data_IF_435337945303
#
_entry.id   IF_435337945303
#
_cell.length_a   1.000
_cell.length_b   1.000
_cell.length_c   1.000
_cell.angle_alpha   90.00
_cell.angle_beta   90.00
_cell.angle_gamma   90.00
#
_symmetry.space_group_name_H-M   'P 1'
#
loop_
_entity.id
_entity.type
_entity.pdbx_description
1 polymer ?
#
# COMPACT_ATOMS: atom_id res chain seq x y z
N UNK A 1 -12.82 -29.64 14.06
CA UNK A 1 -12.07 -29.84 12.76
C UNK A 1 -11.41 -28.42 11.80
N UNK A 2 -12.89 -27.83 11.56
CA UNK A 2 -12.50 -26.73 10.60
C UNK A 2 -11.54 -25.56 11.45
N UNK A 3 -11.95 -25.49 12.80
CA UNK A 3 -11.03 -24.21 13.74
C UNK A 3 -9.38 -24.34 13.19
N UNK A 4 -9.07 -25.66 14.06
CA UNK A 4 -7.44 -26.40 14.30
C UNK A 4 -7.05 -25.98 12.58
N UNK A 5 -7.56 -26.33 11.58
CA UNK A 5 -6.82 -26.74 10.70
C UNK A 5 -7.15 -24.86 9.74
N UNK A 6 -7.55 -24.04 10.02
CA UNK A 6 -7.61 -22.76 9.77
C UNK A 6 -6.23 -21.77 10.87
N UNK A 7 -6.32 -22.12 11.89
CA UNK A 7 -5.20 -21.59 13.15
C UNK A 7 -4.20 -22.57 12.10
N UNK A 8 -3.71 -23.22 11.63
CA UNK A 8 -2.73 -24.20 11.44
C UNK A 8 -2.08 -23.45 9.83
N UNK A 9 -2.96 -23.00 9.07
CA UNK A 9 -3.55 -22.15 7.59
C UNK A 9 -2.64 -21.26 8.16
N UNK A 10 -3.07 -20.28 8.95
CA UNK A 10 -2.77 -18.75 9.54
C UNK A 10 -1.06 -19.04 10.15
N UNK A 11 -0.66 -20.15 11.00
CA UNK A 11 0.71 -20.05 11.13
C UNK A 11 1.73 -20.56 10.46
N UNK A 12 1.25 -20.96 9.44
CA UNK A 12 2.14 -21.88 8.13
C UNK A 12 1.83 -20.65 7.42
N UNK A 13 1.18 -20.07 6.76
CA UNK A 13 1.52 -19.23 6.47
C UNK A 13 2.41 -17.66 6.44
N UNK A 14 1.90 -17.57 8.00
CA UNK A 14 2.96 -16.71 8.38
C UNK A 14 4.52 -17.07 8.66
N UNK A 15 4.54 -17.55 8.95
CA UNK A 15 5.90 -18.52 9.16
C UNK A 15 6.81 -18.25 7.55
N UNK A 16 6.05 -19.35 6.25
CA UNK A 16 6.60 -19.02 5.31
C UNK A 16 6.70 -17.28 4.67
N UNK A 17 5.96 -16.66 5.10
CA UNK A 17 6.29 -15.06 4.96
C UNK A 17 7.59 -14.86 5.64
N UNK A 18 7.77 -14.98 6.96
CA UNK A 18 8.92 -14.91 7.65
C UNK A 18 10.53 -15.40 6.99
N UNK A 19 10.18 -16.61 6.12
CA UNK A 19 11.36 -16.91 5.21
C UNK A 19 11.82 -16.32 4.13
N UNK A 20 10.73 -15.04 3.88
CA UNK A 20 11.13 -14.20 3.03
C UNK A 20 10.82 -14.80 1.50
N UNK A 21 10.00 -15.40 1.11
CA UNK A 21 9.26 -16.29 -0.11
C UNK A 21 8.02 -14.77 -0.47
N UNK A 22 8.47 -14.67 -2.06
CA UNK A 22 7.55 -13.55 -2.44
C UNK A 22 6.44 -14.11 -2.00
N UNK A 23 5.52 -12.64 -1.31
CA UNK A 23 4.10 -13.27 -0.56
C UNK A 23 2.88 -13.58 -1.45
N UNK A 24 3.23 -13.42 -2.56
CA UNK A 24 2.15 -14.23 -3.87
C UNK A 24 2.10 -15.91 -3.61
N UNK A 25 3.02 -16.27 -4.11
CA UNK A 25 3.16 -17.66 -4.05
C UNK A 25 2.69 -18.36 -2.25
N UNK A 26 3.58 -17.88 -1.39
CA UNK A 26 3.40 -18.20 0.20
C UNK A 26 1.84 -18.27 0.60
N UNK A 27 1.38 -17.26 -0.32
CA UNK A 27 -0.46 -17.14 -0.29
C UNK A 27 -1.22 -18.28 -0.82
N UNK A 28 -0.75 -18.23 -2.13
CA UNK A 28 -1.43 -19.16 -2.73
C UNK A 28 -1.17 -20.83 -2.65
N UNK A 29 0.35 -20.83 -2.45
CA UNK A 29 0.39 -21.88 -2.29
C UNK A 29 0.07 -22.46 -1.21
N UNK A 30 0.30 -21.82 0.49
CA UNK A 30 -0.64 -22.62 1.72
C UNK A 30 -2.29 -22.71 1.45
N UNK A 31 -2.68 -21.79 0.79
CA UNK A 31 -3.88 -21.99 0.69
C UNK A 31 -4.54 -23.21 -0.28
N UNK A 32 -3.80 -23.62 -1.61
CA UNK A 32 -3.90 -24.53 -1.93
C UNK A 32 -3.23 -26.06 -1.24
N UNK A 33 -2.27 -26.24 -0.78
CA UNK A 33 -2.16 -27.40 0.17
C UNK A 33 -3.06 -27.45 1.13
N UNK A 34 -3.25 -26.53 2.17
CA UNK A 34 -4.27 -26.73 3.21
C UNK A 34 -5.96 -27.25 2.48
N UNK A 35 -5.79 -26.45 1.48
CA UNK A 35 -7.76 -26.95 -0.25
C UNK A 35 -7.15 -28.62 0.73
N UNK A 36 -6.30 -29.30 -0.47
CA UNK A 36 -5.94 -30.54 -0.88
C UNK A 36 -6.39 -31.30 0.75
N UNK A 37 -5.71 -30.57 1.74
CA UNK A 37 -5.34 -31.25 3.19
C UNK A 37 -7.11 -31.45 3.59
N UNK A 38 -7.65 -30.31 3.40
CA UNK A 38 -9.23 -29.87 3.74
C UNK A 38 -10.53 -31.05 3.31
N UNK A 39 -9.90 -31.68 1.88
CA UNK A 39 -10.52 -32.46 1.14
C UNK A 39 -10.81 -33.69 1.99
N UNK A 40 -8.80 -33.97 2.36
CA UNK A 40 -9.00 -35.58 2.49
C UNK A 40 -9.52 -35.64 4.17
N UNK A 41 -9.73 -34.38 4.55
CA UNK A 41 -10.46 -35.05 5.98
C UNK A 41 -11.97 -34.30 5.92
N UNK A 42 -12.04 -34.24 4.45
CA UNK A 42 -13.84 -34.29 4.19
C UNK A 42 -14.70 -32.39 5.11
N UNK A 43 -13.78 -31.51 5.54
CA UNK A 43 -13.92 -30.60 5.42
C UNK A 43 -14.56 -29.37 4.53
N UNK A 44 -13.75 -29.20 3.26
CA UNK A 44 -13.48 -29.04 1.92
C UNK A 44 -13.64 -29.46 0.66
N UNK A 45 -14.84 -28.97 0.10
CA UNK A 45 -14.87 -29.34 -1.32
C UNK A 45 -14.11 -28.86 -2.31
N UNK A 46 -13.33 -29.82 -2.89
CA UNK A 46 -12.47 -29.09 -3.82
C UNK A 46 -13.10 -28.41 -5.14
N UNK A 47 -14.78 -28.93 -5.49
CA UNK A 47 -15.47 -28.16 -6.17
C UNK A 47 -15.53 -26.49 -5.84
N UNK A 48 -15.21 -25.89 -4.61
CA UNK A 48 -15.64 -24.66 -4.32
C UNK A 48 -14.49 -24.20 -5.15
N UNK A 49 -13.05 -24.75 -5.66
CA UNK A 49 -12.05 -24.27 -5.85
C UNK A 49 -12.15 -23.16 -6.85
N UNK A 50 -13.51 -24.21 -8.25
CA UNK A 50 -14.03 -23.36 -9.54
C UNK A 50 -14.43 -22.44 -9.50
N UNK A 51 -15.33 -21.78 -8.08
CA UNK A 51 -15.91 -20.68 -7.87
C UNK A 51 -14.70 -19.87 -7.49
N UNK A 52 -14.02 -20.10 -7.04
CA UNK A 52 -12.46 -19.09 -6.38
C UNK A 52 -12.11 -18.53 -7.54
N UNK A 53 -11.92 -19.12 -9.05
CA UNK A 53 -11.35 -18.86 -9.83
C UNK A 53 -12.35 -18.17 -10.86
N UNK A 54 -13.47 -17.84 -10.80
CA UNK A 54 -14.43 -17.12 -11.45
C UNK A 54 -14.65 -15.52 -10.63
N UNK A 55 -14.04 -15.65 -9.59
CA UNK A 55 -13.87 -14.72 -8.54
C UNK A 55 -12.75 -14.10 -8.67
N UNK A 56 -11.98 -14.18 -8.87
CA UNK A 56 -10.22 -14.35 -9.16
C UNK A 56 -10.89 -12.98 -10.80
N UNK A 57 -11.21 -13.80 -12.09
CA UNK A 57 -11.40 -13.02 -12.59
C UNK A 57 -12.55 -11.86 -12.73
N UNK A 58 -13.08 -12.33 -12.01
CA UNK A 58 -14.33 -10.57 -11.38
C UNK A 58 -13.58 -9.54 -11.05
N UNK A 59 -12.49 -9.94 -10.03
CA UNK A 59 -11.93 -9.16 -9.70
C UNK A 59 -11.07 -8.22 -10.70
N UNK A 60 -9.97 -9.64 -11.40
CA UNK A 60 -9.10 -8.91 -12.32
C UNK A 60 -9.96 -7.64 -13.53
N UNK A 61 -11.33 -8.20 -13.66
CA UNK A 61 -12.05 -7.01 -14.52
C UNK A 61 -12.52 -5.46 -13.60
N UNK A 62 -11.87 -5.74 -12.52
CA UNK A 62 -12.64 -4.38 -11.79
C UNK A 62 -11.84 -2.89 -12.47
N UNK A 63 -12.83 -2.19 -12.49
CA UNK A 63 -11.91 -0.59 -13.11
C UNK A 63 -11.64 -0.20 -12.47
N UNK A 64 -11.53 0.12 -11.31
CA UNK A 64 -11.04 0.24 -10.20
C UNK A 64 -9.53 -0.23 -10.07
N UNK A 65 -9.21 -1.31 -9.89
CA UNK A 65 -7.88 -2.18 -10.31
C UNK A 65 -6.97 -1.29 -11.56
N UNK A 66 -7.69 -0.99 -12.26
CA UNK A 66 -6.47 -0.27 -13.60
C UNK A 66 -6.00 1.12 -13.07
N UNK A 67 -6.76 1.80 -12.21
CA UNK A 67 -5.81 3.04 -11.91
C UNK A 67 -4.41 2.52 -10.57
N UNK A 68 -4.13 0.87 -10.47
CA UNK A 68 -2.82 0.63 -10.18
C UNK A 68 -1.69 0.83 -10.94
N UNK A 69 -1.57 0.51 -11.95
CA UNK A 69 -0.79 0.28 -13.09
C UNK A 69 -0.63 2.04 -13.37
N UNK A 70 -1.09 2.46 -13.76
CA UNK A 70 -1.67 4.05 -14.11
C UNK A 70 -0.61 4.52 -13.08
N UNK A 71 -1.02 4.51 -11.51
CA UNK A 71 -0.11 4.99 -10.52
C UNK A 71 0.94 4.81 -10.64
N UNK A 72 1.13 3.28 -10.66
CA UNK A 72 2.51 2.96 -10.80
C UNK A 72 3.23 3.51 -12.05
N UNK A 73 2.69 3.48 -13.05
CA UNK A 73 3.46 4.65 -14.28
C UNK A 73 3.86 5.70 -13.94
N UNK A 74 2.92 6.83 -13.21
CA UNK A 74 3.16 8.00 -12.90
C UNK A 74 4.17 8.33 -11.84
N UNK A 75 3.64 7.86 -10.86
CA UNK A 75 5.38 7.48 -10.11
C UNK A 75 6.52 7.14 -10.58
N UNK A 76 6.58 6.06 -11.45
CA UNK A 76 7.85 5.72 -12.24
C UNK A 76 8.35 7.45 -13.38
N UNK A 77 7.47 7.25 -13.58
CA UNK A 77 7.64 8.93 -14.44
C UNK A 77 8.22 9.96 -14.26
N UNK A 78 7.73 10.23 -12.86
CA UNK A 78 8.07 11.07 -12.06
C UNK A 78 9.15 10.96 -11.62
N UNK A 79 9.66 9.71 -11.27
CA UNK A 79 11.23 9.37 -10.53
C UNK A 79 11.88 9.73 -12.09
N UNK A 80 12.07 8.99 -13.09
CA UNK A 80 12.56 9.11 -14.19
C UNK A 80 12.83 10.36 -14.65
N UNK A 81 11.87 11.43 -14.55
CA UNK A 81 12.03 12.67 -15.06
C UNK A 81 13.01 13.41 -14.30
N UNK A 82 13.89 13.55 -13.20
CA UNK A 82 14.56 13.60 -12.48
C UNK A 82 13.52 15.19 -12.01
N UNK A 83 12.42 15.63 -12.15
CA UNK A 83 11.27 16.15 -11.33
C UNK A 83 11.59 16.45 -9.71
N UNK A 84 11.78 15.02 -9.43
CA UNK A 84 11.95 15.05 -7.80
C UNK A 84 13.39 15.72 -7.47
N UNK A 85 14.39 15.70 -8.23
CA UNK A 85 15.95 16.68 -7.52
C UNK A 85 15.68 17.72 -8.16
N UNK A 86 15.05 18.43 -9.12
CA UNK A 86 14.91 20.13 -9.37
C UNK A 86 13.95 20.44 -8.00
N UNK A 87 12.77 19.76 -7.85
CA UNK A 87 11.49 19.75 -6.79
C UNK A 87 12.58 20.15 -5.27
N UNK A 88 13.55 19.19 -4.95
CA UNK A 88 14.17 18.94 -4.11
C UNK A 88 14.68 20.38 -3.46
N UNK A 89 15.65 21.08 -4.70
CA UNK A 89 16.55 21.99 -5.29
C UNK A 89 15.73 23.32 -4.80
N UNK A 90 14.78 23.28 -5.26
CA UNK A 90 13.90 24.82 -5.65
C UNK A 90 12.98 25.01 -4.23
N UNK A 91 12.78 23.68 -3.60
CA UNK A 91 12.07 23.97 -2.26
C UNK A 91 13.34 24.33 -1.27
N UNK A 92 14.47 23.63 -1.08
CA UNK A 92 15.95 24.28 -1.00
C UNK A 92 15.64 25.89 -0.51
N UNK A 93 15.95 26.35 -1.84
CA UNK A 93 15.78 27.65 -1.85
C UNK A 93 14.28 28.79 -1.43
N UNK A 94 13.39 28.12 -1.65
CA UNK A 94 11.77 28.57 -1.29
C UNK A 94 12.10 28.39 0.77
N UNK A 95 12.74 27.30 1.22
CA UNK A 95 12.62 27.39 2.73
C UNK A 95 13.96 27.81 3.14
N UNK A 96 14.73 28.25 2.64
CA UNK A 96 16.14 28.86 3.10
C UNK A 96 15.87 29.95 4.13
N UNK A 97 14.74 30.84 4.41
CA UNK A 97 14.89 31.85 5.55
C UNK A 97 14.44 30.98 6.45
N UNK A 98 13.86 29.95 6.74
CA UNK A 98 13.40 28.88 7.67
C UNK A 98 14.52 28.57 8.39
N UNK A 99 14.75 28.80 10.11
CA UNK A 99 15.80 27.25 10.23
C UNK A 99 15.33 26.32 10.17
N UNK A 100 15.94 24.69 9.76
CA UNK A 100 15.81 23.82 9.21
C UNK A 100 15.08 23.54 8.03
N UNK A 101 15.15 24.92 7.13
CA UNK A 101 14.47 24.76 5.88
C UNK A 101 14.55 23.48 4.95
N UNK A 102 16.10 23.37 4.74
CA UNK A 102 16.57 21.82 4.23
C UNK A 102 15.59 21.14 4.90
N UNK A 103 15.01 20.47 6.09
CA UNK A 103 14.43 19.35 6.42
C UNK A 103 12.91 19.40 6.04
N UNK A 104 12.83 20.62 6.30
CA UNK A 104 10.74 21.03 5.67
C UNK A 104 10.59 20.35 4.30
N UNK A 105 12.26 20.91 3.36
CA UNK A 105 11.99 20.78 2.02
C UNK A 105 12.03 19.25 1.62
N UNK A 106 12.49 18.63 2.35
CA UNK A 106 12.65 17.02 2.43
C UNK A 106 11.51 15.98 2.55
N UNK A 107 10.94 16.89 3.51
CA UNK A 107 9.66 16.67 4.18
C UNK A 107 8.40 16.71 3.23
N UNK A 108 8.36 18.17 2.27
CA UNK A 108 7.23 18.22 1.27
C UNK A 108 7.41 17.99 0.13
N UNK A 109 9.07 17.69 -0.59
CA UNK A 109 9.19 16.93 -1.83
C UNK A 109 8.78 15.35 -1.43
N UNK A 110 9.79 14.90 -0.20
CA UNK A 110 9.06 13.27 -0.03
C UNK A 110 7.80 13.35 -0.12
N UNK A 111 6.82 14.26 0.52
CA UNK A 111 5.69 13.80 0.78
C UNK A 111 5.08 13.61 -0.86
N UNK A 112 5.27 14.49 -1.32
CA UNK A 112 4.83 14.95 -2.74
C UNK A 112 5.54 13.65 -3.80
N UNK A 113 6.56 12.64 -3.65
CA UNK A 113 7.08 12.00 -4.34
C UNK A 113 6.75 10.70 -3.51
N UNK A 114 5.69 10.53 -2.57
CA UNK A 114 6.08 8.92 -1.88
C UNK A 114 4.02 9.25 -1.99
N UNK A 115 3.87 10.16 -2.06
CA UNK A 115 2.70 10.24 -2.39
C UNK A 115 2.08 9.78 -4.20
N UNK A 116 3.13 9.84 -4.86
CA UNK A 116 2.80 9.58 -6.47
C UNK A 116 3.27 7.93 -6.71
N UNK A 117 4.07 7.88 -5.92
CA UNK A 117 4.84 6.09 -5.61
C UNK A 117 4.22 5.38 -4.89
N UNK A 118 3.26 5.57 -3.74
CA UNK A 118 2.73 4.83 -3.00
C UNK A 118 3.68 3.43 -2.11
N UNK A 119 4.52 3.68 -2.23
CA UNK A 119 5.58 2.38 -1.78
C UNK A 119 7.20 2.92 -0.91
N UNK A 120 6.89 3.08 0.38
CA UNK A 120 7.39 3.21 1.75
C UNK A 120 9.09 3.26 1.37
N UNK A 121 8.71 1.92 1.08
CA UNK A 121 10.44 0.88 0.35
C UNK A 121 11.50 1.72 -0.37
N UNK A 122 10.69 2.24 -1.96
CA UNK A 122 11.17 2.70 -2.85
C UNK A 122 11.30 4.34 -2.67
N UNK A 123 10.43 4.89 -1.70
CA UNK A 123 10.77 6.58 -1.84
C UNK A 123 11.68 7.11 -1.03
N UNK A 124 11.99 5.97 0.59
CA UNK A 124 12.73 5.69 1.41
C UNK A 124 14.28 5.74 1.01
N UNK A 125 14.52 4.77 -0.35
CA UNK A 125 15.50 4.48 -0.82
C UNK A 125 16.14 5.66 -1.34
N UNK A 126 15.07 5.99 -2.15
CA UNK A 126 15.67 7.47 -3.62
C UNK A 126 15.70 8.46 -3.05
N UNK A 127 14.67 9.07 -1.84
CA UNK A 127 15.06 10.09 -1.14
C UNK A 127 16.25 10.15 0.03
N UNK A 128 16.72 8.97 0.43
CA UNK A 128 17.84 8.54 0.99
C UNK A 128 19.13 8.85 -0.07
N UNK A 129 19.35 7.92 -1.12
CA UNK A 129 20.10 8.71 -1.96
C UNK A 129 20.38 10.04 -2.72
N UNK A 130 19.50 10.91 -2.46
CA UNK A 130 19.59 12.21 -2.97
C UNK A 130 19.47 12.95 -1.87
N UNK A 131 18.75 13.30 -0.66
CA UNK A 131 18.75 14.19 0.07
C UNK A 131 19.29 14.00 1.46
N UNK A 132 20.12 12.30 1.75
CA UNK A 132 20.95 12.10 2.72
C UNK A 132 22.10 13.34 2.99
N UNK A 133 22.64 12.52 1.77
CA UNK A 133 24.55 13.27 1.59
C UNK A 133 23.84 14.62 2.15
N UNK A 134 23.30 15.02 1.19
CA UNK A 134 23.20 16.44 1.14
C UNK A 134 22.68 16.98 2.82
N UNK A 135 21.96 16.54 3.01
CA UNK A 135 21.63 17.17 4.82
C UNK A 135 22.96 16.67 5.72
N UNK A 136 23.78 15.65 5.85
CA UNK A 136 24.84 16.03 6.29
C UNK A 136 25.70 16.96 5.76
N UNK A 137 25.74 17.17 4.84
CA UNK A 137 27.23 18.11 4.21
C UNK A 137 26.31 19.82 4.92
N UNK A 138 25.19 19.68 5.23
CA UNK A 138 25.01 20.67 5.91
C UNK A 138 24.77 21.02 7.63
N UNK A 139 24.87 19.84 7.97
CA UNK A 139 25.22 19.71 9.70
C UNK A 139 23.94 19.17 10.02
N UNK A 140 22.92 18.39 9.61
CA UNK A 140 22.04 17.70 10.53
C UNK A 140 22.76 16.57 10.83
N UNK A 141 22.15 16.37 12.19
CA UNK A 141 22.16 15.29 12.93
C UNK A 141 21.91 13.91 11.92
N UNK A 142 22.45 12.66 12.11
CA UNK A 142 22.22 11.40 11.24
C UNK A 142 21.21 11.10 11.76
N UNK A 143 20.60 10.96 13.04
CA UNK A 143 19.29 10.61 13.46
C UNK A 143 18.25 11.55 12.97
N UNK A 144 18.36 12.46 12.82
CA UNK A 144 17.84 13.59 12.52
C UNK A 144 17.02 13.64 10.91
N UNK A 145 18.27 13.41 9.86
CA UNK A 145 18.51 13.26 8.74
C UNK A 145 17.64 11.75 8.18
N UNK A 146 18.18 10.40 8.55
CA UNK A 146 17.22 9.40 8.66
C UNK A 146 15.73 9.45 9.35
N UNK A 147 15.15 10.14 10.29
CA UNK A 147 14.11 9.90 10.98
C UNK A 147 12.97 10.78 9.84
N UNK A 148 13.62 11.81 9.53
CA UNK A 148 12.77 12.53 8.68
C UNK A 148 12.58 12.45 7.39
N UNK A 149 13.64 11.77 6.66
CA UNK A 149 13.45 11.00 5.20
C UNK A 149 12.43 9.49 5.08
N UNK A 150 12.56 8.81 6.45
CA UNK A 150 11.97 7.78 6.78
C UNK A 150 10.33 7.81 7.22
N UNK A 151 10.01 9.77 7.88
CA UNK A 151 8.91 9.94 8.36
C UNK A 151 7.87 10.43 6.79
N UNK A 152 9.23 10.79 5.97
CA UNK A 152 8.59 11.71 4.63
C UNK A 152 7.97 10.55 4.23
N UNK A 153 8.59 9.44 4.03
CA UNK A 153 8.19 8.17 2.82
C UNK A 153 6.88 7.48 3.37
N UNK A 154 6.66 7.37 4.47
CA UNK A 154 5.06 7.33 5.40
C UNK A 154 4.32 7.67 5.00
N UNK A 155 4.36 9.35 4.31
CA UNK A 155 3.40 10.16 3.91
C UNK A 155 2.87 9.43 3.40
N UNK A 156 3.43 9.18 1.70
CA UNK A 156 2.84 9.14 0.74
C UNK A 156 1.65 7.95 0.99
N UNK A 157 1.53 6.93 1.65
CA UNK A 157 0.39 5.97 1.65
C UNK A 157 -0.78 6.54 2.54
N UNK A 158 -0.85 7.94 2.84
CA UNK A 158 -2.02 8.90 3.16
C UNK A 158 -2.59 9.88 2.75
N UNK A 159 -1.51 10.31 1.68
CA UNK A 159 -2.07 11.02 0.84
C UNK A 159 -2.39 10.97 -0.35
N UNK A 160 -3.84 11.82 -1.06
CA UNK A 160 -4.22 11.03 -1.95
C UNK A 160 -3.25 11.92 -3.35
N UNK A 161 -2.73 11.30 -4.13
CA UNK A 161 -3.39 9.90 -4.67
C UNK A 161 -2.33 8.81 -3.95
N UNK A 162 -3.27 7.81 -3.55
CA UNK A 162 -2.33 6.49 -2.83
C UNK A 162 -2.58 5.10 -3.70
N UNK A 163 -1.99 4.39 -3.66
CA UNK A 163 -2.24 3.21 -4.21
C UNK A 163 -2.75 2.49 -3.10
N UNK A 164 -3.03 2.90 -1.69
CA UNK A 164 -2.94 1.50 -0.72
C UNK A 164 -3.93 2.02 -0.46
N UNK A 165 -4.69 3.04 -0.34
CA UNK A 165 -6.02 3.91 -0.27
C UNK A 165 -7.07 3.19 -1.51
N UNK A 166 -6.44 2.95 -2.42
CA UNK A 166 -7.21 2.75 -3.74
C UNK A 166 -7.65 1.11 -3.26
N UNK A 167 -6.74 0.62 -2.92
CA UNK A 167 -6.63 -1.55 -2.59
C UNK A 167 -7.83 -1.34 -1.25
N UNK A 168 -7.15 -0.44 -0.16
CA UNK A 168 -8.17 -0.61 0.86
C UNK A 168 -9.61 -0.41 0.43
N UNK A 169 -9.78 0.81 -0.25
CA UNK A 169 -11.30 1.13 -0.56
C UNK A 169 -12.14 -0.28 -1.60
N UNK A 170 -11.45 -0.85 -2.41
CA UNK A 170 -11.55 -1.88 -3.22
C UNK A 170 -12.14 -3.35 -1.58
N UNK A 171 -11.24 -3.54 -0.89
CA UNK A 171 -11.45 -4.22 -0.13
C UNK A 171 -12.70 -4.03 0.88
N UNK A 172 -13.04 -2.83 1.34
CA UNK A 172 -13.67 -2.33 2.58
C UNK A 172 -14.74 -2.02 1.92
N UNK A 173 -15.23 -1.75 0.58
CA UNK A 173 -16.49 -1.93 -0.41
C UNK A 173 -16.96 -3.12 -0.38
N UNK A 174 -15.88 -4.36 -1.14
CA UNK A 174 -16.27 -5.45 -0.97
C UNK A 174 -17.02 -6.19 0.68
N UNK A 175 -16.37 -6.18 1.56
CA UNK A 175 -16.53 -6.45 2.93
C UNK A 175 -17.76 -5.59 3.30
N UNK A 176 -17.95 -4.41 3.37
CA UNK A 176 -19.01 -3.76 4.02
C UNK A 176 -20.12 -4.16 2.87
N UNK A 177 -20.25 -4.12 1.26
CA UNK A 177 -21.39 -4.97 0.82
C UNK A 177 -21.58 -6.17 1.35
N UNK A 178 -20.72 -7.53 1.45
CA UNK A 178 -20.97 -8.74 2.00
C UNK A 178 -21.35 -8.53 3.46
N UNK A 179 -21.12 -7.54 4.68
CA UNK A 179 -21.78 -7.14 5.93
C UNK A 179 -22.89 -7.03 5.97
N UNK A 180 -23.70 -6.05 5.01
CA UNK A 180 -24.88 -5.90 4.83
C UNK A 180 -25.75 -6.88 4.54
N UNK A 181 -25.39 -7.40 3.52
CA UNK A 181 -26.09 -8.81 2.80
C UNK A 181 -26.32 -10.12 3.85
N UNK A 182 -26.03 -10.19 4.82
CA UNK A 182 -25.42 -10.87 6.13
C UNK A 182 -26.65 -10.69 7.18
N UNK A 183 -27.09 -9.03 7.24
CA UNK A 183 -27.73 -8.12 7.91
C UNK A 183 -29.20 -8.11 7.71
N UNK A 184 -29.25 -8.71 5.87
CA UNK A 184 -30.30 -8.89 5.44
C UNK A 184 -30.75 -7.38 4.15
N UNK A 185 -30.12 -6.78 4.24
CA UNK A 185 -29.68 -5.47 3.38
C UNK A 185 -30.04 -5.94 2.24
N UNK A 186 -30.82 -6.31 1.25
CA UNK A 186 -30.36 -6.27 0.18
C UNK A 186 -30.03 -5.48 -1.27
N UNK A 187 -30.15 -4.29 -0.65
CA UNK A 187 -29.63 -3.26 -1.41
C UNK A 187 -28.52 -2.22 -0.64
N UNK A 188 -27.28 -2.98 -1.01
CA UNK A 188 -26.20 -2.39 0.26
C UNK A 188 -25.52 -1.50 -0.34
N UNK A 189 -25.33 -0.17 0.75
CA UNK A 189 -24.61 0.81 0.45
C UNK A 189 -23.14 0.96 -0.16
N UNK A 190 -22.41 1.11 -0.69
CA UNK A 190 -21.32 1.35 -1.48
C UNK A 190 -20.23 2.11 -0.76
N UNK A 191 -18.91 1.95 -0.33
CA UNK A 191 -18.04 2.81 0.11
C UNK A 191 -17.14 3.51 -1.01
N UNK A 192 -17.22 4.59 -1.59
CA UNK A 192 -16.00 4.39 -2.96
C UNK A 192 -14.61 4.92 -2.20
N UNK A 193 -13.75 4.45 -3.44
CA UNK A 193 -12.45 4.78 -3.24
C UNK A 193 -12.46 6.50 -3.03
N UNK A 194 -13.84 7.18 -3.76
CA UNK A 194 -13.47 8.49 -3.60
C UNK A 194 -13.65 9.03 -2.01
N UNK A 195 -14.36 8.50 -1.36
CA UNK A 195 -14.65 8.75 -0.17
C UNK A 195 -13.77 8.41 0.89
N UNK A 196 -12.95 7.54 0.56
CA UNK A 196 -11.46 7.19 1.12
C UNK A 196 -11.01 8.42 1.02
N UNK A 197 -10.60 9.03 0.13
CA UNK A 197 -9.92 10.00 -0.29
C UNK A 197 -10.37 11.52 0.31
N UNK A 198 -11.54 11.72 0.97
CA UNK A 198 -12.22 12.55 1.27
C UNK A 198 -12.01 12.72 2.41
N UNK A 199 -12.35 11.24 3.36
CA UNK A 199 -11.71 11.58 5.01
C UNK A 199 -10.43 11.57 5.10
N UNK A 200 -9.55 10.92 4.23
CA UNK A 200 -8.04 11.07 4.31
C UNK A 200 -7.76 12.80 4.18
N UNK A 201 -8.30 13.32 3.59
CA UNK A 201 -7.64 14.96 3.28
C UNK A 201 -8.30 15.49 4.46
N UNK A 202 -9.70 15.49 4.90
CA UNK A 202 -10.43 15.61 6.19
C UNK A 202 -10.86 14.88 6.57
N UNK A 203 -9.94 14.31 8.19
CA UNK A 203 -10.77 13.73 8.88
C UNK A 203 -11.77 13.65 10.06
N UNK A 204 -13.26 12.78 9.70
CA UNK A 204 -14.84 13.14 9.88
C UNK A 204 -15.29 14.41 9.20
N UNK A 205 -15.36 14.60 7.82
CA UNK A 205 -16.38 14.57 6.64
C UNK A 205 -17.09 13.22 6.34
#
# INVERSE_FOLDING_TARGET
MSGFLALALFAVTCGLIVVGYPVAFTLAGSALIFAFIGNLLGVFDLGLLGAYVQQIFGRMTNPVLIAVPLFVFMGVMLERSKVAEDLLDSMGFLFRRLPGGLGVSVICVGALLAASTGIVGATVVTMGLLSLPTMLRRGYDPSLAAGTICAAGTLGQIIPPSIVLVLLGEVLSSAYQQSQLQRGIFAPDTVSVGDLFAGAMVPGL
#
